data_IF_298251097091
#
_entry.id   IF_298251097091
#
_cell.length_a   1.000
_cell.length_b   1.000
_cell.length_c   1.000
_cell.angle_alpha   90.00
_cell.angle_beta   90.00
_cell.angle_gamma   90.00
#
_symmetry.space_group_name_H-M   'P 1'
#
loop_
_entity.id
_entity.type
_entity.pdbx_description
1 polymer ?
#
# COMPACT_ATOMS: atom_id res chain seq x y z
N UNK A 1 -27.15 -11.31 64.85
CA UNK A 1 -27.60 -9.69 64.26
C UNK A 1 -26.24 -10.46 62.87
N UNK A 2 -27.09 -10.20 61.90
CA UNK A 2 -26.72 -9.21 60.66
C UNK A 2 -25.48 -8.93 60.43
N UNK A 3 -25.23 -9.06 59.04
CA UNK A 3 -25.73 -9.43 57.69
C UNK A 3 -24.52 -7.87 57.44
N UNK A 4 -23.85 -7.73 56.61
CA UNK A 4 -23.94 -7.31 55.17
C UNK A 4 -22.30 -7.15 54.34
N UNK A 5 -22.13 -8.17 53.74
CA UNK A 5 -21.69 -7.63 52.13
C UNK A 5 -20.10 -7.61 52.12
N UNK A 6 -19.41 -7.51 50.85
CA UNK A 6 -20.13 -8.16 49.36
C UNK A 6 -19.27 -8.82 48.18
N UNK A 7 -19.65 -9.21 47.39
CA UNK A 7 -19.04 -9.52 46.25
C UNK A 7 -17.49 -9.38 45.93
N UNK A 8 -16.41 -9.73 45.34
CA UNK A 8 -15.65 -9.56 44.77
C UNK A 8 -14.92 -10.31 43.91
N UNK A 9 -16.33 -10.90 43.01
CA UNK A 9 -15.75 -11.62 41.77
C UNK A 9 -16.39 -11.24 40.69
N UNK A 10 -14.95 -10.29 39.74
CA UNK A 10 -14.96 -9.76 39.00
C UNK A 10 -13.70 -9.88 37.93
N UNK A 11 -14.35 -11.05 36.81
CA UNK A 11 -13.61 -10.29 35.42
C UNK A 11 -12.46 -10.72 35.37
N UNK A 12 -11.98 -11.99 34.98
CA UNK A 12 -10.50 -12.10 34.35
C UNK A 12 -11.60 -12.25 33.53
N UNK A 13 -11.95 -10.93 32.46
CA UNK A 13 -11.98 -11.38 30.85
C UNK A 13 -10.95 -10.79 30.08
N UNK A 14 -10.85 -11.77 29.60
CA UNK A 14 -9.38 -11.65 28.34
C UNK A 14 -9.17 -10.33 27.95
N UNK A 15 -8.23 -9.26 27.80
CA UNK A 15 -8.10 -8.31 27.39
C UNK A 15 -8.56 -8.83 25.93
N UNK A 16 -9.44 -8.10 24.81
CA UNK A 16 -9.05 -8.46 23.58
C UNK A 16 -7.95 -7.92 23.37
N UNK A 17 -6.84 -7.95 22.75
CA UNK A 17 -5.44 -7.37 21.88
C UNK A 17 -6.86 -6.74 21.02
N UNK A 18 -6.55 -5.50 21.10
CA UNK A 18 -7.21 -4.63 19.64
C UNK A 18 -6.22 -4.94 18.81
N UNK A 19 -5.43 -5.52 17.72
CA UNK A 19 -5.35 -5.30 16.91
C UNK A 19 -5.89 -3.74 16.23
N UNK A 20 -5.29 -2.96 16.38
CA UNK A 20 -5.49 -1.99 15.57
C UNK A 20 -4.87 -2.44 14.31
N UNK A 21 -5.70 -2.68 13.40
CA UNK A 21 -5.16 -2.04 11.72
C UNK A 21 -5.29 -1.34 11.49
N UNK A 22 -3.97 -0.51 11.62
CA UNK A 22 -3.52 0.38 10.70
C UNK A 22 -4.63 0.25 9.41
N UNK A 23 -6.21 1.28 9.61
CA UNK A 23 -5.93 1.68 8.30
C UNK A 23 -5.52 2.34 7.44
N UNK A 24 -4.57 2.38 6.68
CA UNK A 24 -3.30 3.18 5.73
C UNK A 24 -4.77 3.95 5.24
N UNK A 25 -5.09 5.64 5.68
CA UNK A 25 -5.34 6.52 5.18
C UNK A 25 -4.55 6.24 3.87
N UNK A 26 -5.96 5.84 2.63
CA UNK A 26 -5.53 6.01 1.61
C UNK A 26 -5.21 7.61 1.21
N UNK A 27 -3.75 7.72 0.94
CA UNK A 27 -2.75 9.36 1.06
C UNK A 27 -3.45 9.89 0.01
N UNK A 28 -4.35 11.15 0.47
CA UNK A 28 -5.23 11.48 -0.16
C UNK A 28 -4.24 12.72 -1.34
N UNK A 29 -3.72 12.23 -2.30
CA UNK A 29 -2.74 12.84 -3.55
C UNK A 29 -3.68 14.50 -3.89
N UNK A 30 -3.20 15.50 -3.36
CA UNK A 30 -3.95 16.42 -3.68
C UNK A 30 -3.86 16.79 -5.21
N UNK A 31 -4.54 17.61 -6.12
CA UNK A 31 -4.80 17.60 -6.77
C UNK A 31 -3.02 18.24 -7.94
N UNK A 32 -2.50 17.68 -9.01
CA UNK A 32 -1.94 17.53 -9.89
C UNK A 32 -2.16 18.63 -10.99
N UNK A 33 -3.51 19.09 -10.54
CA UNK A 33 -3.95 20.47 -11.27
C UNK A 33 -4.74 21.87 -11.03
N UNK A 34 -3.30 21.84 -10.00
CA UNK A 34 -3.26 23.33 -9.08
C UNK A 34 -2.64 24.15 -9.81
N UNK A 35 -2.58 25.23 -10.62
CA UNK A 35 -1.37 26.06 -11.27
C UNK A 35 -1.01 27.05 -10.13
N UNK A 36 -1.63 27.40 -8.65
CA UNK A 36 -1.13 28.20 -8.07
C UNK A 36 0.36 27.81 -7.39
N UNK A 37 0.65 29.17 -6.71
CA UNK A 37 2.22 28.81 -6.03
C UNK A 37 2.08 27.67 -5.15
N UNK A 38 0.80 27.64 -4.35
CA UNK A 38 0.94 26.44 -3.36
C UNK A 38 0.81 25.07 -4.15
N UNK A 39 -0.23 25.08 -4.97
CA UNK A 39 -0.46 23.40 -5.29
C UNK A 39 0.67 23.03 -6.07
N UNK A 40 1.42 24.08 -6.68
CA UNK A 40 3.03 23.44 -7.47
C UNK A 40 3.76 23.44 -6.37
N UNK A 41 3.74 24.27 -5.56
CA UNK A 41 4.54 23.36 -4.39
C UNK A 41 4.29 21.98 -3.96
N UNK A 42 2.92 21.67 -3.64
CA UNK A 42 2.71 20.28 -3.36
C UNK A 42 3.02 19.35 -4.08
N UNK A 43 2.93 19.75 -5.44
CA UNK A 43 3.20 18.84 -6.62
C UNK A 43 4.85 18.56 -6.54
N UNK A 44 6.04 19.21 -6.04
CA UNK A 44 6.83 19.45 -6.15
C UNK A 44 7.49 18.27 -4.73
N UNK A 45 6.72 18.56 -3.54
CA UNK A 45 6.69 18.38 -2.45
C UNK A 45 6.20 16.58 -2.48
N UNK A 46 5.50 16.45 -3.42
CA UNK A 46 4.82 14.68 -3.28
C UNK A 46 5.67 13.88 -4.44
N UNK A 47 6.16 14.48 -5.34
CA UNK A 47 6.97 14.22 -6.48
C UNK A 47 8.49 13.71 -5.22
N UNK A 48 8.90 14.31 -4.70
CA UNK A 48 9.92 14.11 -3.73
C UNK A 48 9.99 13.15 -2.94
N UNK A 49 8.33 13.07 -2.04
CA UNK A 49 8.42 12.36 -1.12
C UNK A 49 8.41 10.90 -2.38
N UNK A 50 7.42 10.47 -2.92
CA UNK A 50 7.36 9.27 -3.98
C UNK A 50 8.69 8.92 -4.69
N UNK A 51 9.69 9.87 -4.67
CA UNK A 51 11.30 9.35 -4.87
C UNK A 51 11.37 9.31 -3.62
N UNK A 52 11.15 9.18 -2.31
CA UNK A 52 12.05 9.03 -1.56
C UNK A 52 13.01 9.90 -0.57
N UNK A 53 12.55 11.46 -1.29
CA UNK A 53 13.75 12.28 -0.54
C UNK A 53 12.35 12.97 0.44
N UNK A 54 12.84 13.49 1.52
CA UNK A 54 12.50 14.50 2.77
C UNK A 54 13.16 15.99 2.73
N UNK A 55 12.29 16.81 2.01
CA UNK A 55 13.05 18.51 1.56
C UNK A 55 13.35 18.81 3.09
N UNK A 56 14.22 19.28 3.36
CA UNK A 56 14.00 20.30 4.36
C UNK A 56 13.59 21.19 4.25
N UNK A 57 13.63 21.87 3.32
CA UNK A 57 13.11 23.31 2.91
C UNK A 57 12.61 23.37 0.71
N UNK A 58 11.21 23.78 0.84
CA UNK A 58 11.13 24.24 -0.80
C UNK A 58 10.80 25.17 -0.84
N UNK A 59 11.48 26.21 -1.34
CA UNK A 59 11.22 27.62 -1.63
C UNK A 59 10.69 28.15 -2.90
N UNK A 60 9.92 28.90 -3.58
CA UNK A 60 9.99 29.84 -5.27
C UNK A 60 11.76 30.39 -5.47
N UNK A 61 12.10 30.11 -5.81
CA UNK A 61 13.25 31.08 -6.64
C UNK A 61 13.09 31.89 -7.32
N UNK A 62 12.05 31.63 -8.56
CA UNK A 62 11.55 32.40 -9.51
C UNK A 62 10.14 32.06 -10.45
N UNK A 63 9.65 32.95 -10.13
CA UNK A 63 8.16 33.10 -10.96
C UNK A 63 8.25 32.99 -12.43
N UNK A 64 8.00 32.84 -13.25
CA UNK A 64 8.18 32.68 -14.68
C UNK A 64 6.56 32.87 -15.42
N UNK A 65 6.14 33.67 -16.38
CA UNK A 65 5.15 34.10 -17.45
C UNK A 65 4.99 32.20 -17.30
N UNK A 66 2.77 32.25 -17.85
CA UNK A 66 2.77 31.15 -18.26
C UNK A 66 2.58 30.18 -16.72
N UNK A 67 2.64 30.08 -15.43
CA UNK A 67 2.40 29.75 -14.55
C UNK A 67 3.51 28.43 -14.14
N UNK A 68 4.48 28.86 -14.69
CA UNK A 68 6.11 28.23 -14.47
C UNK A 68 6.62 28.77 -13.29
N UNK A 69 7.64 27.91 -12.36
CA UNK A 69 7.98 28.68 -11.58
C UNK A 69 9.38 27.46 -11.33
N UNK A 70 10.38 27.93 -10.83
CA UNK A 70 11.06 27.56 -10.62
C UNK A 70 11.51 27.06 -8.92
N UNK A 71 11.86 26.13 -8.63
CA UNK A 71 11.96 25.80 -6.72
C UNK A 71 13.38 25.46 -6.48
N UNK A 72 13.63 26.26 -5.81
CA UNK A 72 14.73 25.59 -4.95
C UNK A 72 14.92 25.06 -3.64
N UNK A 73 15.12 23.20 -4.51
CA UNK A 73 14.67 22.73 -2.93
C UNK A 73 16.23 22.17 -2.34
N UNK A 74 16.07 22.00 -0.64
CA UNK A 74 17.34 22.12 -0.12
C UNK A 74 17.03 20.65 0.61
N UNK A 75 17.33 19.67 0.20
CA UNK A 75 17.77 18.08 0.80
C UNK A 75 18.01 18.26 2.08
N UNK A 76 19.60 18.76 2.31
CA UNK A 76 20.41 18.59 3.18
C UNK A 76 21.31 20.22 3.43
N UNK A 77 22.11 20.21 4.71
CA UNK A 77 22.92 21.59 4.47
C UNK A 77 24.33 21.62 3.33
N UNK A 78 24.13 20.39 2.45
CA UNK A 78 25.33 20.73 1.52
C UNK A 78 24.20 20.07 0.14
N UNK A 79 23.14 19.20 0.26
CA UNK A 79 22.71 18.62 -1.27
C UNK A 79 21.54 19.37 -1.35
N UNK A 80 20.87 19.42 -2.59
CA UNK A 80 19.66 20.16 -2.81
C UNK A 80 20.02 20.80 -4.58
N UNK A 81 19.00 21.29 -5.25
CA UNK A 81 18.62 21.41 -6.33
C UNK A 81 17.39 22.60 -6.70
N UNK A 82 17.18 22.73 -8.36
CA UNK A 82 16.12 23.21 -8.61
C UNK A 82 14.99 22.32 -9.31
N UNK A 83 14.04 22.34 -8.67
CA UNK A 83 12.85 21.72 -9.60
C UNK A 83 12.18 22.40 -10.56
N UNK A 84 12.56 22.57 -11.83
CA UNK A 84 11.50 23.68 -12.71
C UNK A 84 10.07 22.81 -12.94
N UNK A 85 8.69 23.23 -12.77
CA UNK A 85 7.52 23.48 -12.61
C UNK A 85 6.74 24.32 -13.86
N UNK A 86 6.08 23.60 -14.55
CA UNK A 86 4.87 24.78 -15.51
C UNK A 86 3.88 23.86 -15.57
N UNK A 87 2.98 25.03 -16.54
CA UNK A 87 1.58 24.14 -16.35
C UNK A 87 1.42 24.35 -17.58
N UNK A 88 0.77 22.96 -17.92
CA UNK A 88 0.11 22.53 -18.84
C UNK A 88 -0.78 22.49 -19.51
N UNK A 89 -1.62 23.58 -20.14
CA UNK A 89 -2.99 23.96 -20.30
C UNK A 89 -3.84 23.19 -20.97
N UNK A 90 -3.24 22.52 -21.98
CA UNK A 90 -3.87 21.44 -22.35
C UNK A 90 -4.76 20.30 -21.40
N UNK A 91 -4.17 19.58 -21.44
CA UNK A 91 -3.91 18.26 -20.01
C UNK A 91 -4.80 19.27 -18.73
N UNK A 92 -4.39 20.17 -18.10
CA UNK A 92 -4.96 21.01 -16.88
C UNK A 92 -3.72 20.18 -15.87
N UNK A 93 -2.44 19.59 -16.09
CA UNK A 93 -1.55 19.24 -15.39
C UNK A 93 -0.27 20.16 -14.81
N UNK A 94 0.49 20.33 -13.75
CA UNK A 94 1.93 20.27 -13.71
C UNK A 94 2.19 19.37 -14.11
N UNK A 95 4.06 19.96 -14.42
CA UNK A 95 5.15 19.03 -15.19
C UNK A 95 6.62 19.40 -14.62
N UNK A 96 7.29 18.79 -14.44
CA UNK A 96 8.82 18.95 -14.13
C UNK A 96 9.43 18.99 -15.34
N UNK A 97 9.90 20.31 -15.54
CA UNK A 97 10.44 20.55 -16.88
C UNK A 97 11.97 20.69 -16.67
N UNK A 98 12.97 19.78 -17.76
CA UNK A 98 13.73 19.35 -17.71
C UNK A 98 15.59 20.00 -17.43
N UNK A 99 15.34 21.04 -17.19
CA UNK A 99 16.50 22.43 -17.08
C UNK A 99 17.67 22.25 -16.04
N UNK A 100 17.19 22.19 -14.67
CA UNK A 100 18.08 22.31 -13.76
C UNK A 100 17.78 21.18 -12.38
N UNK A 101 17.47 20.28 -12.77
CA UNK A 101 17.63 19.31 -11.45
C UNK A 101 18.90 18.37 -11.67
N UNK A 102 19.69 17.98 -10.72
CA UNK A 102 21.09 16.97 -10.57
C UNK A 102 20.29 15.76 -11.37
N UNK A 103 20.77 14.99 -12.21
CA UNK A 103 20.73 14.26 -12.85
C UNK A 103 20.00 12.91 -12.69
N UNK A 104 20.62 12.42 -10.96
CA UNK A 104 19.96 11.27 -10.19
C UNK A 104 18.72 11.59 -9.63
N UNK A 105 18.44 12.77 -9.41
CA UNK A 105 17.12 13.16 -8.99
C UNK A 105 15.90 13.27 -10.00
N UNK A 106 16.59 14.17 -11.09
CA UNK A 106 15.74 14.27 -12.45
C UNK A 106 15.12 12.49 -12.90
N UNK A 107 15.91 11.42 -12.23
CA UNK A 107 14.98 10.21 -13.39
C UNK A 107 14.42 9.78 -12.10
N UNK A 108 14.68 10.08 -10.94
CA UNK A 108 13.55 9.60 -9.64
C UNK A 108 12.20 10.60 -9.72
N UNK A 109 12.28 11.66 -9.52
CA UNK A 109 11.42 12.36 -9.77
C UNK A 109 10.74 11.95 -11.44
N UNK A 110 11.14 11.90 -12.26
CA UNK A 110 10.51 11.75 -13.33
C UNK A 110 9.51 10.26 -12.82
N UNK A 111 10.16 9.17 -12.22
CA UNK A 111 9.78 7.86 -12.07
C UNK A 111 8.24 8.36 -10.76
N UNK A 112 8.44 9.03 -10.10
CA UNK A 112 7.40 9.25 -9.43
C UNK A 112 6.55 10.09 -10.00
N UNK A 113 6.56 11.04 -10.93
CA UNK A 113 5.59 11.25 -11.61
C UNK A 113 4.82 10.36 -12.51
N UNK A 114 5.57 9.17 -13.04
CA UNK A 114 4.61 8.61 -13.51
C UNK A 114 3.91 7.31 -13.13
N UNK A 115 4.48 7.38 -11.46
CA UNK A 115 3.62 6.58 -10.24
C UNK A 115 2.44 7.42 -9.78
N UNK A 116 2.70 8.59 -9.91
CA UNK A 116 1.53 9.60 -9.42
C UNK A 116 0.52 9.47 -10.69
N UNK A 117 0.90 9.60 -12.09
CA UNK A 117 0.06 9.92 -13.06
C UNK A 117 -1.28 8.30 -13.52
N UNK A 118 -0.41 7.33 -13.26
CA UNK A 118 -0.68 5.50 -12.41
C UNK A 118 -1.45 6.00 -11.76
N UNK A 119 -1.58 6.52 -10.61
CA UNK A 119 -2.25 6.49 -9.18
C UNK A 119 -3.67 7.77 -9.81
N UNK A 120 -3.14 8.40 -10.17
CA UNK A 120 -4.42 9.82 -10.50
C UNK A 120 -5.78 8.66 -11.60
N UNK A 121 -4.84 8.54 -12.50
CA UNK A 121 -6.16 7.90 -13.38
C UNK A 121 -6.73 6.25 -13.40
N UNK A 122 -5.96 5.60 -11.79
CA UNK A 122 -6.72 4.61 -11.29
C UNK A 122 -7.48 4.98 -10.26
N UNK A 123 -8.72 5.25 -10.12
CA UNK A 123 -9.68 5.84 -9.13
C UNK A 123 -9.29 4.84 -8.16
N UNK A 124 -9.05 3.60 -8.00
CA UNK A 124 -8.72 2.69 -6.99
C UNK A 124 -7.80 1.37 -7.46
N UNK A 125 -6.83 0.95 -7.10
CA UNK A 125 -6.09 -0.38 -7.22
C UNK A 125 -6.98 -1.50 -6.69
N UNK A 126 -7.34 -2.17 -7.72
CA UNK A 126 -8.38 -3.76 -7.82
C UNK A 126 -6.86 -4.81 -7.60
N UNK A 127 -7.59 -5.54 -6.92
CA UNK A 127 -6.38 -6.96 -6.59
C UNK A 127 -5.88 -7.96 -8.40
N UNK A 128 -6.46 -7.41 -9.18
CA UNK A 128 -6.17 -7.34 -10.44
C UNK A 128 -5.27 -6.22 -11.22
N UNK A 129 -5.10 -5.33 -10.82
CA UNK A 129 -3.47 -4.53 -10.91
C UNK A 129 -2.36 -5.46 -11.07
N UNK A 130 -1.65 -4.79 -11.70
CA UNK A 130 -0.16 -5.20 -11.56
C UNK A 130 0.28 -3.97 -10.84
N UNK A 131 1.44 -4.38 -10.14
CA UNK A 131 1.94 -3.38 -8.92
C UNK A 131 2.90 -2.70 -9.59
N UNK A 132 3.36 -1.38 -9.09
CA UNK A 132 4.91 -0.69 -10.14
C UNK A 132 5.29 -1.69 -9.37
N UNK A 133 6.43 -1.47 -10.50
CA UNK A 133 7.62 -3.14 -11.11
C UNK A 133 9.21 -2.28 -11.39
N UNK A 134 10.16 -2.57 -10.34
CA UNK A 134 11.17 -1.49 -10.63
C UNK A 134 11.56 -2.21 -12.46
N UNK A 135 12.53 -1.19 -13.20
CA UNK A 135 12.73 -1.25 -14.42
C UNK A 135 13.95 -2.36 -14.51
N UNK A 136 14.76 -3.26 -13.39
CA UNK A 136 15.47 -4.24 -13.46
C UNK A 136 14.54 -5.41 -13.60
N UNK A 137 13.25 -5.60 -12.75
CA UNK A 137 12.51 -6.31 -12.71
C UNK A 137 12.12 -7.02 -14.03
N UNK A 138 11.64 -8.32 -14.23
CA UNK A 138 10.87 -9.35 -15.48
C UNK A 138 9.60 -8.26 -15.28
N UNK A 139 8.90 -8.14 -15.91
CA UNK A 139 7.73 -7.28 -15.81
C UNK A 139 7.00 -8.20 -16.28
N UNK A 140 6.20 -8.59 -14.93
CA UNK A 140 4.55 -9.28 -14.80
C UNK A 140 3.37 -8.41 -15.35
N UNK A 141 3.02 -9.21 -16.91
CA UNK A 141 1.73 -8.66 -17.50
C UNK A 141 0.45 -9.37 -16.79
N UNK A 142 -0.38 -9.29 -17.22
CA UNK A 142 -2.09 -9.44 -16.93
C UNK A 142 -2.13 -10.72 -16.95
N UNK A 143 -1.92 -11.56 -18.16
CA UNK A 143 -1.76 -12.73 -18.26
C UNK A 143 -0.92 -13.61 -17.15
N UNK A 144 0.22 -13.41 -16.90
CA UNK A 144 0.99 -13.61 -15.74
C UNK A 144 0.25 -13.65 -14.49
N UNK A 145 -0.72 -12.86 -14.23
CA UNK A 145 -0.86 -12.56 -12.52
C UNK A 145 -2.01 -13.42 -12.78
N UNK A 146 -3.10 -13.69 -13.70
CA UNK A 146 -3.60 -14.75 -14.02
C UNK A 146 -3.32 -16.12 -13.42
N UNK A 147 -2.44 -16.68 -14.83
CA UNK A 147 -1.53 -17.89 -14.28
C UNK A 147 -0.93 -18.40 -12.66
N UNK A 148 0.03 -17.32 -12.29
CA UNK A 148 0.34 -17.08 -11.22
C UNK A 148 -0.82 -17.44 -10.00
N UNK A 149 -2.46 -17.04 -9.77
CA UNK A 149 -3.47 -17.06 -8.79
C UNK A 149 -4.36 -18.44 -9.73
N UNK A 150 -4.16 -18.92 -10.63
CA UNK A 150 -4.77 -20.12 -10.65
C UNK A 150 -4.06 -20.84 -9.83
N UNK A 151 -2.47 -21.14 -10.26
CA UNK A 151 -1.41 -22.07 -9.46
C UNK A 151 -1.33 -21.99 -7.98
N UNK A 152 -1.77 -20.77 -7.46
CA UNK A 152 -2.09 -20.37 -6.00
C UNK A 152 -3.46 -21.37 -5.65
N UNK A 153 -4.44 -21.16 -6.47
CA UNK A 153 -5.57 -22.01 -6.09
C UNK A 153 -5.36 -23.24 -6.25
N UNK A 154 -4.72 -23.53 -7.09
CA UNK A 154 -4.80 -25.24 -7.67
C UNK A 154 -3.36 -25.69 -6.49
N UNK A 155 -2.77 -24.98 -5.68
CA UNK A 155 -1.55 -25.22 -4.91
C UNK A 155 -2.59 -25.26 -3.06
N UNK A 156 -3.59 -24.71 -2.92
CA UNK A 156 -4.58 -24.15 -2.02
C UNK A 156 -5.07 -25.60 -1.76
N UNK A 157 -5.98 -26.10 -2.94
CA UNK A 157 -6.84 -27.07 -3.14
C UNK A 157 -6.41 -28.36 -2.70
N UNK A 158 -4.93 -28.35 -3.37
CA UNK A 158 -3.68 -29.62 -3.35
C UNK A 158 -3.58 -30.06 -1.94
N UNK A 159 -3.70 -28.87 -1.27
CA UNK A 159 -3.31 -28.81 0.86
C UNK A 159 -4.23 -29.32 1.23
N UNK A 160 -5.88 -28.64 1.08
CA UNK A 160 -6.84 -29.26 1.25
C UNK A 160 -7.30 -31.03 1.18
N UNK A 161 -6.90 -31.35 -0.03
CA UNK A 161 -7.23 -32.69 -0.23
C UNK A 161 -6.77 -33.60 0.86
N UNK A 162 -5.71 -33.68 1.41
CA UNK A 162 -5.02 -34.71 1.99
C UNK A 162 -5.62 -34.29 3.52
N UNK A 163 -5.63 -32.99 4.15
CA UNK A 163 -6.50 -32.71 5.06
C UNK A 163 -7.73 -33.16 5.21
N UNK A 164 -8.81 -33.35 4.40
CA UNK A 164 -9.73 -33.93 4.73
C UNK A 164 -9.85 -35.31 4.66
N UNK A 165 -9.09 -35.91 3.64
CA UNK A 165 -8.64 -37.51 4.07
C UNK A 165 -7.96 -38.11 5.41
N UNK A 166 -7.36 -37.01 5.87
CA UNK A 166 -6.97 -37.24 7.29
C UNK A 166 -8.41 -37.45 8.25
N UNK A 167 -8.83 -36.15 8.34
CA UNK A 167 -10.46 -35.75 8.88
C UNK A 167 -11.12 -37.07 8.62
N UNK A 168 -11.22 -37.79 7.57
CA UNK A 168 -12.25 -38.61 7.34
C UNK A 168 -12.12 -40.10 7.55
N UNK A 169 -10.35 -40.33 7.82
CA UNK A 169 -9.95 -41.55 8.26
C UNK A 169 -9.48 -41.77 9.77
N UNK A 170 -9.93 -40.07 10.49
CA UNK A 170 -9.89 -39.70 11.81
C UNK A 170 -11.63 -40.15 12.40
N UNK A 171 -12.56 -39.57 11.68
CA UNK A 171 -14.04 -39.78 11.70
C UNK A 171 -13.80 -41.36 11.80
N UNK A 172 -13.55 -41.87 10.73
CA UNK A 172 -13.91 -43.48 10.54
C UNK A 172 -13.21 -44.16 11.58
N UNK A 173 -12.03 -43.82 12.22
CA UNK A 173 -11.25 -44.68 13.47
C UNK A 173 -12.42 -44.09 14.65
N UNK A 174 -13.08 -43.02 14.83
CA UNK A 174 -13.85 -43.04 16.12
C UNK A 174 -15.15 -43.34 16.33
N UNK A 175 -15.68 -43.44 14.97
CA UNK A 175 -16.93 -44.12 15.20
C UNK A 175 -17.11 -45.77 15.40
N UNK A 176 -15.83 -46.17 14.70
CA UNK A 176 -15.45 -47.67 15.12
C UNK A 176 -14.83 -47.71 16.54
N UNK A 177 -14.71 -47.10 17.56
CA UNK A 177 -14.20 -47.14 18.36
C UNK A 177 -15.31 -47.19 19.53
N UNK A 178 -16.31 -46.23 18.89
CA UNK A 178 -17.66 -45.98 19.52
C UNK A 178 -18.45 -47.29 19.69
N UNK A 179 -18.48 -47.76 18.34
CA UNK A 179 -19.20 -49.21 18.16
C UNK A 179 -18.71 -50.21 18.85
N UNK A 180 -17.05 -50.40 18.73
CA UNK A 180 -17.07 -51.42 20.04
C UNK A 180 -17.05 -50.94 21.51
N UNK A 181 -17.08 -50.24 22.27
CA UNK A 181 -17.55 -49.91 23.41
C UNK A 181 -19.08 -49.86 23.73
N UNK A 182 -19.88 -49.56 22.50
CA UNK A 182 -20.97 -50.11 23.12
C UNK A 182 -20.88 -51.59 22.96
N UNK A 183 -20.89 -52.27 21.85
CA UNK A 183 -20.58 -54.03 21.82
C UNK A 183 -20.24 -54.40 23.46
N UNK A 184 -19.01 -53.92 23.82
CA UNK A 184 -18.15 -54.24 25.20
C UNK A 184 -19.16 -54.26 26.50
N UNK A 185 -20.50 -53.04 26.06
CA UNK A 185 -21.00 -52.81 27.27
C UNK A 185 -22.90 -53.53 27.42
N UNK A 186 -23.15 -54.40 26.35
CA UNK A 186 -24.08 -55.25 26.24
C UNK A 186 -23.75 -56.41 26.10
N UNK A 187 -22.47 -56.78 26.12
CA UNK A 187 -22.14 -58.20 26.32
C UNK A 187 -21.41 -58.23 28.18
#
# INVERSE_FOLDING_TARGET
MRLRHFLILLFLAGYPTLFFAQEYDDVYIEPINDPSADGQRFFVEDLLDLAGYVPENIQIYQTLPNKARVFRVKLDSVNGGFVFVRWDKTKKENYVANKMIDPGVYYNLKAAKEIMRKQTNKANFTVDDVSLQAPDQEQINSSDITELREEFELKNEEKKLPEEQASEKRKARDTRREERKKKKLFD
#
